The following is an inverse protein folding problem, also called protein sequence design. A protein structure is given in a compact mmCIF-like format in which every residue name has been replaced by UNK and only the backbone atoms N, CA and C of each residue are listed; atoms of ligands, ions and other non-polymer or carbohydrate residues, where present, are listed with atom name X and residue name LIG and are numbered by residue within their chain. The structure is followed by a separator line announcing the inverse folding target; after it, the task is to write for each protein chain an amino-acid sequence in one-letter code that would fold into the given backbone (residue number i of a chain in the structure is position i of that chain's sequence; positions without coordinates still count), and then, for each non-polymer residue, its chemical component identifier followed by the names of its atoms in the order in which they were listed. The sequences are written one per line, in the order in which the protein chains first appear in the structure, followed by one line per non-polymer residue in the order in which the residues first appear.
data_IF_691680703937
#
_entry.id   IF_691680703937
#
_cell.length_a   1.000
_cell.length_b   1.000
_cell.length_c   1.000
_cell.angle_alpha   90.00
_cell.angle_beta   90.00
_cell.angle_gamma   90.00
#
_symmetry.space_group_name_H-M   'P 1'
#
loop_
_entity.id
_entity.type
_entity.pdbx_description
1 polymer ?
#
# COMPACT_ATOMS: atom_id res chain seq x y z
N UNK A 1 55.34 4.51 17.06
CA UNK A 1 54.03 5.22 17.81
C UNK A 1 53.32 6.01 16.08
N UNK A 2 53.50 5.50 15.18
CA UNK A 2 53.15 6.17 14.28
C UNK A 2 51.82 5.32 13.64
N UNK A 3 52.31 3.74 13.48
CA UNK A 3 51.15 2.67 13.33
C UNK A 3 49.84 2.43 14.06
N UNK A 4 50.28 2.81 15.32
CA UNK A 4 48.88 2.97 16.14
C UNK A 4 47.53 3.74 15.93
N UNK A 5 47.92 4.95 14.89
CA UNK A 5 46.79 6.01 14.72
C UNK A 5 45.90 5.53 13.68
N UNK A 6 46.56 4.68 12.38
CA UNK A 6 46.20 4.35 11.12
C UNK A 6 45.43 3.13 11.37
N UNK A 7 45.34 2.41 12.62
CA UNK A 7 44.19 1.50 13.02
C UNK A 7 43.30 1.74 13.72
N UNK A 8 42.95 2.98 14.38
CA UNK A 8 42.03 3.54 15.08
C UNK A 8 40.92 4.00 13.72
N UNK A 9 41.31 4.75 12.80
CA UNK A 9 40.37 5.14 11.69
C UNK A 9 39.63 4.27 11.20
N UNK A 10 40.18 2.94 10.93
CA UNK A 10 39.92 1.55 10.43
C UNK A 10 38.32 1.31 11.16
N UNK A 11 38.36 1.33 11.94
CA UNK A 11 37.05 0.84 13.18
C UNK A 11 36.16 1.51 12.87
N UNK A 12 36.04 2.93 12.77
CA UNK A 12 35.12 3.55 12.93
C UNK A 12 34.17 3.81 11.92
N UNK A 13 34.95 3.61 10.59
CA UNK A 13 34.08 3.39 9.28
C UNK A 13 33.11 2.15 9.37
N UNK A 14 33.54 0.84 9.72
CA UNK A 14 32.55 -0.24 10.40
C UNK A 14 31.17 -0.45 11.01
N UNK A 15 31.18 0.79 11.77
CA UNK A 15 29.84 0.81 12.54
C UNK A 15 28.80 2.07 12.06
N UNK A 16 28.83 2.56 11.01
CA UNK A 16 27.94 3.45 10.26
C UNK A 16 27.29 2.95 9.04
N UNK A 17 27.76 1.58 8.33
CA UNK A 17 27.06 0.71 7.58
C UNK A 17 25.82 -0.02 7.72
N UNK A 18 25.64 0.42 8.95
CA UNK A 18 24.62 -1.03 9.43
C UNK A 18 23.35 -0.04 9.77
N UNK A 19 22.95 1.07 9.46
CA UNK A 19 21.92 2.09 9.56
C UNK A 19 20.94 2.64 8.44
N UNK A 20 21.33 1.93 7.34
CA UNK A 20 20.61 2.84 6.15
C UNK A 20 19.68 1.82 5.39
N UNK A 21 19.26 0.46 5.61
CA UNK A 21 19.04 -0.53 4.72
C UNK A 21 17.25 -0.72 4.84
N UNK A 22 16.34 0.07 5.79
CA UNK A 22 14.81 -0.09 5.95
C UNK A 22 13.90 0.75 5.36
N UNK A 23 14.52 1.72 4.70
CA UNK A 23 13.69 2.90 3.71
C UNK A 23 13.60 2.09 2.38
N UNK A 24 12.94 1.30 2.16
CA UNK A 24 12.20 0.50 1.12
C UNK A 24 11.28 -0.51 0.86
N UNK A 25 9.91 -0.45 2.08
CA UNK A 25 9.66 -0.86 1.90
C UNK A 25 8.49 -0.07 1.30
N UNK A 26 8.16 0.10 0.34
CA UNK A 26 6.82 0.58 -0.47
C UNK A 26 5.77 0.01 -0.01
N UNK A 27 5.29 0.60 0.93
CA UNK A 27 4.41 -0.42 2.13
C UNK A 27 3.26 -0.74 1.36
N UNK A 28 3.27 -1.74 0.35
CA UNK A 28 2.10 -2.61 -0.02
C UNK A 28 0.95 -2.85 1.32
N UNK A 29 -0.05 -1.80 1.34
CA UNK A 29 -0.66 -1.86 2.34
C UNK A 29 -1.88 -3.08 2.22
N UNK A 30 -1.59 -4.01 2.99
CA UNK A 30 -2.30 -5.41 2.74
C UNK A 30 -4.02 -5.26 2.71
N UNK A 31 -4.07 -4.16 3.81
CA UNK A 31 -6.03 -4.04 4.01
C UNK A 31 -6.12 -3.32 3.05
N UNK A 32 -5.92 -2.26 2.10
CA UNK A 32 -6.18 -1.37 1.04
C UNK A 32 -6.02 -2.54 -0.29
N UNK A 33 -5.55 -3.32 -0.56
CA UNK A 33 -5.26 -4.44 -1.56
C UNK A 33 -6.89 -5.32 -1.25
N UNK A 34 -6.89 -5.81 -0.09
CA UNK A 34 -7.94 -6.78 0.46
C UNK A 34 -9.59 -5.71 0.27
N UNK A 35 -9.68 -4.49 0.64
CA UNK A 35 -10.50 -3.71 0.39
C UNK A 35 -11.36 -3.16 -1.05
N UNK A 36 -10.54 -3.40 -1.82
CA UNK A 36 -10.12 -3.08 -3.40
C UNK A 36 -10.57 -4.54 -4.00
N UNK A 37 -10.26 -5.82 -3.50
CA UNK A 37 -10.66 -7.34 -3.38
C UNK A 37 -12.55 -7.15 -3.69
N UNK A 38 -12.53 -6.95 -2.21
CA UNK A 38 -13.90 -6.43 -1.46
C UNK A 38 -15.09 -5.88 -2.23
N UNK A 39 -14.62 -4.55 -2.62
CA UNK A 39 -15.43 -3.80 -3.39
C UNK A 39 -15.63 -4.23 -4.78
N UNK A 40 -15.00 -5.24 -5.65
CA UNK A 40 -15.37 -5.87 -6.98
C UNK A 40 -15.86 -6.59 -6.54
N UNK A 41 -16.20 -7.56 -5.57
CA UNK A 41 -17.16 -8.22 -5.19
C UNK A 41 -18.16 -7.64 -5.01
N UNK A 42 -18.29 -6.91 -4.62
CA UNK A 42 -19.80 -5.95 -3.97
C UNK A 42 -20.42 -5.49 -5.68
N UNK A 43 -19.13 -5.04 -6.30
CA UNK A 43 -20.13 -4.51 -7.94
C UNK A 43 -20.65 -5.61 -8.76
N UNK A 44 -20.17 -6.86 -8.45
CA UNK A 44 -20.63 -7.96 -9.23
C UNK A 44 -21.71 -8.60 -8.68
N UNK A 45 -22.03 -8.46 -7.31
CA UNK A 45 -23.09 -9.07 -7.20
C UNK A 45 -24.46 -7.55 -7.49
N UNK A 46 -23.96 -6.53 -7.57
CA UNK A 46 -25.32 -5.20 -7.84
C UNK A 46 -25.01 -5.30 -9.02
N UNK A 47 -24.36 -5.76 -10.02
CA UNK A 47 -24.50 -6.19 -11.76
C UNK A 47 -25.40 -7.14 -12.06
N UNK A 48 -25.35 -8.28 -11.03
CA UNK A 48 -26.10 -9.43 -10.81
C UNK A 48 -27.56 -8.99 -11.10
N UNK A 49 -27.98 -7.92 -9.68
CA UNK A 49 -29.33 -8.08 -9.12
C UNK A 49 -29.95 -7.28 -10.07
N UNK A 50 -31.38 -7.83 -10.42
CA UNK A 50 -32.40 -8.03 -11.08
C UNK A 50 -33.65 -6.84 -10.90
N UNK A 51 -33.75 -6.38 -9.67
CA UNK A 51 -34.23 -5.27 -8.92
C UNK A 51 -33.21 -3.91 -8.76
N UNK A 52 -33.75 -2.94 -9.56
CA UNK A 52 -33.55 -1.58 -9.57
C UNK A 52 -34.67 -1.24 -8.43
N UNK A 53 -34.59 -0.83 -7.36
CA UNK A 53 -35.44 -0.49 -6.73
C UNK A 53 -35.82 0.99 -6.77
N UNK A 54 -35.68 1.53 -7.65
CA UNK A 54 -35.83 3.33 -7.36
C UNK A 54 -34.58 3.46 -7.74
N UNK A 55 -33.55 2.69 -8.84
CA UNK A 55 -32.50 3.59 -9.15
C UNK A 55 -31.10 3.32 -8.07
N UNK A 56 -31.50 2.69 -6.79
CA UNK A 56 -30.47 2.81 -5.99
C UNK A 56 -29.35 1.45 -6.01
N UNK A 57 -29.31 0.55 -7.01
CA UNK A 57 -28.14 -0.39 -7.84
C UNK A 57 -27.67 0.85 -8.37
N UNK A 58 -27.58 1.85 -9.18
CA UNK A 58 -27.03 2.46 -10.29
C UNK A 58 -26.48 3.08 -8.95
N UNK A 59 -26.81 3.71 -8.50
CA UNK A 59 -26.29 4.57 -7.52
C UNK A 59 -25.37 4.18 -6.36
N UNK A 60 -25.17 2.66 -6.05
CA UNK A 60 -24.47 1.70 -5.59
C UNK A 60 -23.83 1.38 -6.01
N UNK A 61 -23.55 1.00 -7.46
CA UNK A 61 -22.34 0.66 -8.27
C UNK A 61 -21.53 1.97 -8.17
N UNK A 62 -22.37 3.23 -8.40
CA UNK A 62 -21.57 4.36 -8.63
C UNK A 62 -20.34 4.68 -7.58
N UNK A 63 -21.16 4.34 -5.94
CA UNK A 63 -20.69 5.04 -4.76
C UNK A 63 -19.34 3.61 -5.11
N UNK A 64 -19.84 2.71 -5.10
CA UNK A 64 -18.53 1.19 -5.10
C UNK A 64 -17.08 1.74 -6.22
N UNK A 65 -17.79 1.77 -7.51
CA UNK A 65 -16.53 2.71 -8.00
C UNK A 65 -16.01 4.05 -8.07
N UNK A 66 -16.33 4.68 -6.68
CA UNK A 66 -15.74 5.55 -6.32
C UNK A 66 -15.06 5.53 -5.40
N UNK A 67 -15.34 4.63 -4.18
CA UNK A 67 -14.20 4.06 -3.49
C UNK A 67 -13.26 3.01 -3.56
N UNK A 68 -13.28 2.20 -5.20
CA UNK A 68 -12.47 1.99 -5.78
C UNK A 68 -11.18 2.92 -6.23
N UNK A 69 -11.66 4.16 -6.96
CA UNK A 69 -10.68 4.77 -7.47
C UNK A 69 -9.66 5.63 -6.06
N UNK A 70 -10.91 5.46 -4.96
CA UNK A 70 -9.63 6.33 -3.61
C UNK A 70 -8.80 4.99 -3.14
N UNK A 71 -9.57 4.04 -2.77
CA UNK A 71 -8.49 2.75 -2.34
C UNK A 71 -7.02 2.53 -3.18
N UNK A 72 -7.47 2.18 -4.79
CA UNK A 72 -6.36 2.60 -5.64
C UNK A 72 -5.56 3.82 -5.85
N UNK A 73 -6.06 5.22 -5.35
CA UNK A 73 -4.87 6.26 -5.39
C UNK A 73 -3.99 5.99 -3.65
N UNK A 74 -4.66 5.36 -2.65
CA UNK A 74 -3.93 4.91 -1.53
C UNK A 74 -3.06 3.98 -1.63
N UNK A 75 -3.23 3.17 -2.94
CA UNK A 75 -1.78 2.27 -2.63
C UNK A 75 -0.74 3.06 -2.92
N UNK A 76 -1.05 3.92 -3.73
CA UNK A 76 0.31 4.33 -5.39
C UNK A 76 1.04 5.21 -4.48
#
# INVERSE_FOLDING_TARGET
MRARILGLCSILTLLVGLSAQTAQMARHEPHMSAALGHLQQAKNELERATATKGGHRENAMRLVDQAMAEVQQGEA
#
